data_IF_603841643463
#
_entry.id   IF_603841643463
#
_cell.length_a   1.000
_cell.length_b   1.000
_cell.length_c   1.000
_cell.angle_alpha   90.00
_cell.angle_beta   90.00
_cell.angle_gamma   90.00
#
_symmetry.space_group_name_H-M   'P 1'
#
loop_
_entity.id
_entity.type
_entity.pdbx_description
1 polymer ?
#
# COMPACT_ATOMS: atom_id res chain seq x y z
N UNK A 1 -20.88 7.04 9.16
CA UNK A 1 -20.73 6.30 9.60
C UNK A 1 -19.09 6.28 9.64
N UNK A 2 -18.82 6.34 10.79
CA UNK A 2 -16.96 6.32 10.94
C UNK A 2 -16.71 4.70 10.70
N UNK A 3 -15.71 4.46 9.74
CA UNK A 3 -15.19 3.29 9.73
C UNK A 3 -14.11 2.53 10.79
N UNK A 4 -14.76 1.72 11.18
CA UNK A 4 -13.50 1.10 12.58
C UNK A 4 -11.96 1.16 12.27
N UNK A 5 -11.42 1.75 12.92
CA UNK A 5 -9.85 1.26 12.79
C UNK A 5 -9.26 0.30 12.81
N UNK A 6 -8.67 -0.57 11.99
CA UNK A 6 -7.92 -1.28 11.75
C UNK A 6 -6.68 -1.01 12.06
N UNK A 7 -5.91 -0.92 12.76
CA UNK A 7 -4.75 -1.11 12.92
C UNK A 7 -3.35 -2.07 12.56
N UNK A 8 -2.19 -1.41 11.63
CA UNK A 8 -1.69 -2.36 11.37
C UNK A 8 -0.79 -2.70 12.43
N UNK A 9 0.10 -4.33 12.77
CA UNK A 9 0.63 -4.40 13.77
C UNK A 9 2.06 -3.18 13.79
N UNK A 10 2.51 -2.87 12.73
CA UNK A 10 3.62 -1.95 12.55
C UNK A 10 3.20 -1.28 11.22
N UNK A 11 3.37 0.40 11.82
CA UNK A 11 3.03 1.23 10.54
C UNK A 11 4.19 1.11 9.29
N UNK A 12 3.52 1.20 8.27
CA UNK A 12 4.27 1.39 7.13
C UNK A 12 4.82 2.49 6.81
N UNK A 13 6.32 2.48 6.78
CA UNK A 13 7.11 3.92 5.64
C UNK A 13 6.73 3.58 4.19
N UNK A 14 6.22 4.90 3.82
CA UNK A 14 6.16 5.23 2.28
C UNK A 14 6.65 6.74 2.02
N UNK A 15 7.58 7.24 2.95
CA UNK A 15 8.60 8.39 2.54
C UNK A 15 8.87 8.54 0.92
N UNK A 16 9.09 7.64 0.32
CA UNK A 16 9.92 7.62 -1.05
C UNK A 16 8.26 7.12 -2.29
N UNK A 17 6.91 7.28 -2.03
CA UNK A 17 6.24 6.94 -2.79
C UNK A 17 5.54 8.49 -3.09
N UNK A 18 5.02 9.01 -5.15
CA UNK A 18 4.81 10.45 -4.23
C UNK A 18 3.10 10.30 -4.39
N UNK A 19 2.56 11.16 -3.53
CA UNK A 19 1.22 11.05 -3.76
C UNK A 19 0.66 10.12 -2.06
N UNK A 20 2.00 9.52 -1.27
CA UNK A 20 1.36 9.05 -0.37
C UNK A 20 1.79 9.50 1.28
N UNK A 21 0.94 9.51 1.79
CA UNK A 21 1.27 9.74 3.34
C UNK A 21 2.90 9.41 3.66
N UNK A 22 4.30 9.99 4.36
CA UNK A 22 5.17 9.32 4.96
C UNK A 22 4.92 8.36 6.00
N UNK A 23 3.84 7.92 6.38
CA UNK A 23 3.65 6.64 7.65
C UNK A 23 1.75 6.23 7.16
N UNK A 24 2.04 4.98 7.49
CA UNK A 24 0.36 4.50 7.28
C UNK A 24 0.47 3.36 8.16
N UNK A 25 -0.73 4.15 9.32
CA UNK A 25 -0.83 3.22 10.33
C UNK A 25 -2.16 2.19 10.81
N UNK A 26 -2.52 2.41 9.37
CA UNK A 26 -4.14 1.57 9.26
C UNK A 26 -4.39 1.43 8.15
N UNK A 27 -5.44 0.35 8.10
CA UNK A 27 -5.83 -0.07 6.71
C UNK A 27 -6.91 0.87 5.85
N UNK A 28 -7.84 1.47 6.52
CA UNK A 28 -8.50 2.66 5.82
C UNK A 28 -7.64 3.89 5.39
N UNK A 29 -6.35 4.53 6.26
CA UNK A 29 -5.93 5.29 4.97
C UNK A 29 -5.03 4.40 4.38
N UNK A 30 -4.32 3.76 4.56
CA UNK A 30 -3.78 2.90 3.30
C UNK A 30 -4.67 2.70 1.92
N UNK A 31 -5.76 2.37 2.32
CA UNK A 31 -7.54 2.31 1.06
C UNK A 31 -7.41 3.27 0.22
N UNK A 32 -7.45 4.56 1.00
CA UNK A 32 -7.39 6.00 1.14
C UNK A 32 -6.46 6.38 0.23
N UNK A 33 -5.22 6.20 0.50
CA UNK A 33 -4.12 6.73 -0.55
C UNK A 33 -3.67 5.82 -1.35
N UNK A 34 -4.24 4.36 -1.59
CA UNK A 34 -3.57 3.85 -2.63
C UNK A 34 -5.32 3.79 -3.73
N UNK A 35 -6.24 4.30 -3.37
CA UNK A 35 -7.12 4.69 -4.04
C UNK A 35 -6.90 6.53 -4.48
N UNK A 36 -6.14 7.37 -4.17
CA UNK A 36 -6.51 8.37 -4.46
C UNK A 36 -5.38 8.76 -5.79
N UNK A 37 -3.83 7.89 -5.08
CA UNK A 37 -3.11 7.88 -6.25
C UNK A 37 -3.34 6.95 -7.54
N UNK A 38 -4.39 5.77 -7.84
CA UNK A 38 -5.31 5.34 -8.74
C UNK A 38 -3.82 4.28 -8.76
N UNK A 39 -3.22 4.25 -7.80
CA UNK A 39 -2.06 2.86 -8.27
C UNK A 39 -2.02 1.93 -9.12
N UNK A 40 -3.29 0.65 -8.60
CA UNK A 40 -3.70 -0.39 -9.25
C UNK A 40 -4.04 0.26 -10.68
N UNK A 41 -4.17 1.47 -11.49
CA UNK A 41 -4.65 1.45 -12.59
C UNK A 41 -3.61 2.31 -13.18
N UNK A 42 -3.24 3.20 -12.75
CA UNK A 42 -2.22 4.28 -13.10
C UNK A 42 -0.16 3.64 -13.00
N UNK A 43 -0.73 2.73 -12.63
CA UNK A 43 0.63 1.71 -12.52
C UNK A 43 1.15 0.29 -13.44
N UNK A 44 -0.19 -0.25 -13.28
CA UNK A 44 -0.65 -1.43 -13.80
C UNK A 44 0.29 -2.65 -13.34
N UNK A 45 0.75 -2.65 -11.59
CA UNK A 45 1.58 -3.82 -11.43
C UNK A 45 1.17 -4.63 -10.47
N UNK A 46 0.99 -5.62 -10.91
CA UNK A 46 0.48 -7.12 -9.95
C UNK A 46 0.25 -7.00 -8.11
N UNK A 47 1.42 -6.46 -8.10
CA UNK A 47 1.73 -5.83 -6.50
C UNK A 47 1.20 -4.88 -6.18
N UNK A 48 0.20 -3.96 -6.72
CA UNK A 48 -0.71 -2.43 -6.01
C UNK A 48 -2.11 -3.26 -6.62
N UNK A 49 -2.55 -3.92 -7.40
CA UNK A 49 -3.50 -4.64 -7.61
C UNK A 49 -3.65 -5.71 -6.60
N UNK A 50 -2.65 -6.63 -5.71
CA UNK A 50 -2.94 -7.87 -4.95
C UNK A 50 -3.03 -6.23 -3.52
N UNK A 51 -2.02 -5.47 -3.43
CA UNK A 51 -2.30 -4.75 -1.98
C UNK A 51 -3.50 -4.19 -2.08
N UNK A 52 -4.30 -3.79 -3.08
CA UNK A 52 -5.98 -3.23 -2.97
C UNK A 52 -6.34 -4.04 -2.96
N UNK A 53 -6.63 -5.37 -3.45
CA UNK A 53 -7.25 -6.36 -2.69
C UNK A 53 -7.32 -6.54 -1.30
N UNK A 54 -6.46 -7.18 -0.97
CA UNK A 54 -5.51 -7.29 0.28
C UNK A 54 -6.05 -6.25 1.26
N UNK A 55 -6.42 -5.17 1.16
CA UNK A 55 -6.66 -3.92 1.80
C UNK A 55 -8.24 -4.11 2.01
N UNK A 56 -8.98 -4.35 1.04
CA UNK A 56 -10.66 -4.52 0.75
C UNK A 56 -10.85 -5.92 1.70
N UNK A 57 -9.77 -7.02 1.79
CA UNK A 57 -10.35 -8.23 2.46
C UNK A 57 -9.93 -7.69 3.88
N UNK A 58 -9.58 -7.06 4.01
CA UNK A 58 -8.98 -6.36 5.73
C UNK A 58 -10.21 -5.93 6.54
N UNK A 59 -10.54 -5.01 5.54
CA UNK A 59 -11.74 -4.16 5.89
C UNK A 59 -12.87 -4.87 6.08
N UNK A 60 -13.52 -6.04 4.80
CA UNK A 60 -14.40 -6.67 5.61
C UNK A 60 -14.60 -7.58 6.48
N UNK A 61 -13.08 -8.41 6.55
CA UNK A 61 -13.12 -9.11 7.43
C UNK A 61 -12.88 -8.87 8.68
N UNK A 62 -12.28 -7.89 9.41
CA UNK A 62 -11.63 -7.24 10.10
C UNK A 62 -11.02 -8.00 10.79
N UNK A 63 -10.04 -9.11 10.41
CA UNK A 63 -9.20 -9.78 11.30
C UNK A 63 -7.84 -9.34 11.45
N UNK A 64 -7.26 -9.79 12.43
CA UNK A 64 -5.60 -9.74 12.21
C UNK A 64 -5.05 -10.18 11.23
N UNK A 65 -4.95 -11.46 11.11
CA UNK A 65 -4.74 -12.05 9.86
C UNK A 65 -4.67 -11.36 8.71
N UNK A 66 -6.12 -10.80 8.05
CA UNK A 66 -6.35 -9.97 6.54
C UNK A 66 -5.43 -8.50 6.73
N UNK A 67 -5.46 -7.96 8.06
CA UNK A 67 -4.87 -6.76 8.44
C UNK A 67 -3.48 -6.84 7.84
N UNK A 68 -2.68 -7.69 8.44
CA UNK A 68 -1.21 -8.66 8.61
C UNK A 68 -0.90 -8.85 7.13
N UNK A 69 -1.30 -9.42 6.21
CA UNK A 69 -1.39 -9.78 4.82
C UNK A 69 -1.35 -8.56 4.05
N UNK A 70 -2.39 -7.37 4.12
CA UNK A 70 -2.62 -6.13 3.18
C UNK A 70 -1.38 -5.57 3.88
N UNK A 71 -1.07 -5.11 5.13
CA UNK A 71 0.70 -4.43 5.51
C UNK A 71 1.44 -5.09 4.51
N UNK A 72 1.91 -6.67 4.88
CA UNK A 72 2.70 -7.09 3.65
C UNK A 72 3.11 -7.02 1.94
N UNK A 73 1.55 -7.05 1.52
CA UNK A 73 1.47 -6.52 0.35
C UNK A 73 1.60 -5.50 -0.13
N UNK A 74 1.54 -3.88 0.78
CA UNK A 74 1.81 -2.93 0.39
C UNK A 74 3.22 -2.73 0.85
N UNK A 75 4.07 -3.51 1.49
CA UNK A 75 5.37 -3.03 1.77
C UNK A 75 6.21 -3.63 0.80
N UNK A 76 6.12 -4.85 -0.48
CA UNK A 76 6.54 -4.99 -1.16
C UNK A 76 6.19 -4.53 -2.67
N UNK A 77 4.64 -3.82 -2.52
CA UNK A 77 4.47 -3.43 -3.68
C UNK A 77 5.10 -1.91 -3.73
N UNK A 78 5.44 -1.28 -2.21
CA UNK A 78 6.20 -0.41 -2.06
C UNK A 78 7.86 -0.31 -2.27
N UNK A 79 8.60 -1.70 -2.12
CA UNK A 79 9.40 -1.97 -2.20
C UNK A 79 9.71 -1.91 -3.71
N UNK A 80 8.74 -2.97 -4.46
CA UNK A 80 8.75 -3.06 -5.98
C UNK A 80 9.11 -1.23 -6.53
N UNK A 81 8.25 -0.46 -5.95
CA UNK A 81 8.62 0.74 -6.79
C UNK A 81 9.93 1.45 -6.73
N UNK A 82 10.14 1.44 -5.52
CA UNK A 82 11.48 2.26 -4.66
C UNK A 82 12.87 1.55 -5.97
N UNK A 83 12.61 0.24 -5.94
CA UNK A 83 13.62 -0.70 -6.76
C UNK A 83 13.49 -0.03 -8.04
N UNK A 84 12.41 -0.18 -8.95
CA UNK A 84 11.77 0.32 -10.34
C UNK A 84 12.27 1.72 -10.47
N UNK A 85 12.23 2.47 -9.71
CA UNK A 85 12.64 4.30 -9.34
C UNK A 85 13.92 3.89 -9.66
N UNK A 86 14.82 3.17 -8.92
CA UNK A 86 16.82 2.91 -8.81
C UNK A 86 16.97 2.71 -10.42
N UNK A 87 16.45 1.62 -10.51
CA UNK A 87 16.99 1.11 -11.68
C UNK A 87 16.49 1.86 -13.32
N UNK A 88 15.16 2.66 -13.06
CA UNK A 88 15.10 3.39 -14.21
C UNK A 88 16.25 4.82 -14.33
N UNK A 89 16.71 5.63 -12.82
CA UNK A 89 17.83 6.22 -12.96
C UNK A 89 19.70 5.77 -13.14
N UNK A 90 19.93 4.19 -12.83
CA UNK A 90 20.98 3.89 -13.32
C UNK A 90 20.71 3.94 -14.90
N UNK A 91 19.83 3.46 -15.74
CA UNK A 91 19.69 3.41 -17.30
C UNK A 91 19.88 4.74 -17.71
N UNK A 92 19.74 6.03 -17.33
CA UNK A 92 19.69 6.99 -17.35
C UNK A 92 20.44 7.87 -17.60
N UNK A 93 21.98 7.39 -16.87
CA UNK A 93 22.95 8.40 -16.46
C UNK A 93 24.23 7.59 -17.58
#
# INVERSE_FOLDING_TARGET
>A
MSEPTILFSKPIATVSLPGFPDVLADVAAARRAVEAARLPVARSCPAWVEASNRLLLAQATRTVAAAEAARIALVLAAAGESLNAVTAFAVAA
#
